data_IF_637573205983
#
_entry.id   IF_637573205983
#
_cell.length_a   1.000
_cell.length_b   1.000
_cell.length_c   1.000
_cell.angle_alpha   90.00
_cell.angle_beta   90.00
_cell.angle_gamma   90.00
#
_symmetry.space_group_name_H-M   'P 1'
#
loop_
_entity.id
_entity.type
_entity.pdbx_description
1 polymer ?
#
# COMPACT_ATOMS: atom_id res chain seq x y z
N UNK A 1 42.82 -7.08 -4.00
CA UNK A 1 42.65 -7.19 -5.59
C UNK A 1 41.16 -7.48 -5.45
N UNK A 2 40.02 -6.68 -5.88
CA UNK A 2 38.42 -7.25 -5.85
C UNK A 2 39.02 -8.51 -6.83
N UNK A 3 38.54 -9.65 -6.10
CA UNK A 3 37.89 -10.59 -7.27
C UNK A 3 36.61 -10.72 -7.63
N UNK A 4 36.38 -11.21 -8.87
CA UNK A 4 35.51 -11.74 -9.68
C UNK A 4 34.00 -12.08 -9.43
N UNK A 5 34.16 -13.15 -7.61
CA UNK A 5 33.40 -13.47 -6.93
C UNK A 5 32.74 -12.27 -6.02
N UNK A 6 34.22 -11.55 -5.79
CA UNK A 6 33.61 -9.99 -4.77
C UNK A 6 32.08 -9.58 -5.47
N UNK A 7 32.35 -9.35 -7.11
CA UNK A 7 31.45 -9.06 -7.81
C UNK A 7 30.26 -8.90 -7.93
N UNK A 8 30.26 -10.70 -8.19
CA UNK A 8 28.72 -11.39 -8.12
C UNK A 8 28.11 -11.00 -6.95
N UNK A 9 29.04 -11.83 -5.69
CA UNK A 9 28.21 -11.55 -4.47
C UNK A 9 27.32 -9.58 -4.24
N UNK A 10 28.36 -8.75 -4.61
CA UNK A 10 27.72 -7.28 -4.55
C UNK A 10 26.78 -7.41 -5.15
N UNK A 11 26.87 -7.74 -6.88
CA UNK A 11 26.13 -7.53 -7.53
C UNK A 11 24.46 -8.00 -7.32
N UNK A 12 24.51 -9.44 -6.96
CA UNK A 12 23.41 -10.19 -5.79
C UNK A 12 23.15 -9.57 -4.74
N UNK A 13 23.87 -8.50 -4.05
CA UNK A 13 23.24 -7.80 -2.57
C UNK A 13 22.70 -6.32 -3.02
N UNK A 14 23.18 -6.07 -4.29
CA UNK A 14 22.43 -4.84 -5.19
C UNK A 14 20.74 -4.74 -5.79
N UNK A 15 20.83 -6.37 -6.09
CA UNK A 15 19.68 -6.75 -6.86
C UNK A 15 18.79 -6.82 -5.46
N UNK A 16 19.07 -7.89 -4.45
CA UNK A 16 18.31 -7.98 -3.35
C UNK A 16 17.96 -6.71 -2.56
N UNK A 17 18.63 -6.19 -2.15
CA UNK A 17 18.54 -4.88 -1.64
C UNK A 17 17.35 -3.99 -2.13
N UNK A 18 17.61 -3.99 -3.77
CA UNK A 18 16.84 -3.07 -4.86
C UNK A 18 15.11 -3.52 -5.17
N UNK A 19 15.22 -5.63 -4.98
CA UNK A 19 14.03 -5.76 -4.81
C UNK A 19 13.25 -5.99 -3.26
N UNK A 20 14.08 -5.51 -2.45
CA UNK A 20 13.45 -5.37 -0.93
C UNK A 20 13.03 -4.28 -0.99
N UNK A 21 13.36 -3.05 -1.04
CA UNK A 21 13.15 -1.81 -1.35
C UNK A 21 11.79 -1.40 -2.33
N UNK A 22 11.59 -1.96 -3.49
CA UNK A 22 10.42 -2.12 -4.17
C UNK A 22 9.46 -2.76 -3.84
N UNK A 23 9.49 -3.57 -2.78
CA UNK A 23 9.05 -4.22 -1.75
C UNK A 23 7.95 -3.74 -0.71
N UNK A 24 9.15 -3.03 -0.14
CA UNK A 24 8.68 -2.00 1.04
C UNK A 24 7.70 -0.37 0.84
N UNK A 25 7.85 -0.20 -0.92
CA UNK A 25 7.02 0.86 -1.22
C UNK A 25 5.37 0.21 -1.15
N UNK A 26 4.87 -0.61 -0.49
CA UNK A 26 3.25 -1.02 -0.92
C UNK A 26 2.36 -0.26 0.42
N UNK A 27 3.09 0.05 1.28
CA UNK A 27 2.36 1.07 2.46
C UNK A 27 1.95 2.67 1.30
N UNK A 28 3.49 3.39 1.11
CA UNK A 28 3.50 4.37 0.43
C UNK A 28 2.10 4.21 -0.87
N UNK A 29 2.13 3.19 -1.47
CA UNK A 29 1.81 3.40 -2.68
C UNK A 29 0.18 2.85 -2.04
N UNK A 30 -0.31 2.10 -0.90
CA UNK A 30 -1.73 2.47 -0.21
C UNK A 30 -1.79 4.08 -0.26
N UNK A 31 -0.93 4.42 0.33
CA UNK A 31 -1.30 5.92 0.87
C UNK A 31 -1.41 6.92 -0.11
N UNK A 32 -0.32 6.72 -1.41
CA UNK A 32 -1.19 7.37 -2.74
C UNK A 32 -2.33 7.36 -3.05
N UNK A 33 -3.00 6.14 -2.58
CA UNK A 33 -4.07 6.25 -3.52
C UNK A 33 -4.66 6.12 -2.63
N UNK A 34 -5.43 5.89 -1.04
CA UNK A 34 -6.30 6.76 -0.26
C UNK A 34 -5.87 8.28 -0.08
N UNK A 35 -5.21 8.45 -0.21
CA UNK A 35 -4.89 10.42 -0.06
C UNK A 35 -5.56 10.94 -2.02
N UNK A 36 -5.33 10.10 -3.02
CA UNK A 36 -6.07 10.35 -4.20
C UNK A 36 -7.47 10.01 -4.14
N UNK A 37 -8.11 9.17 -3.53
CA UNK A 37 -9.43 8.78 -3.37
C UNK A 37 -9.98 10.05 -2.49
N UNK A 38 -9.81 10.82 -1.33
CA UNK A 38 -10.30 11.20 -0.82
C UNK A 38 -9.83 12.94 -1.10
N UNK A 39 -8.70 13.25 -1.94
CA UNK A 39 -9.08 14.33 -2.46
C UNK A 39 -9.98 14.32 -3.52
N UNK A 40 -10.65 13.26 -4.33
CA UNK A 40 -11.66 13.20 -5.64
C UNK A 40 -13.04 13.26 -4.86
N UNK A 41 -13.05 12.80 -3.75
CA UNK A 41 -14.13 13.00 -2.86
C UNK A 41 -14.22 14.43 -1.94
N UNK A 42 -13.14 15.22 -2.11
CA UNK A 42 -13.05 16.25 -1.00
C UNK A 42 -13.38 15.73 0.32
N UNK A 43 -12.58 14.61 0.70
CA UNK A 43 -12.64 14.20 2.19
C UNK A 43 -11.51 14.60 2.78
N UNK A 44 -11.50 14.93 3.71
CA UNK A 44 -10.20 14.96 4.54
C UNK A 44 -9.57 13.49 5.08
N UNK A 45 -8.72 13.31 4.65
CA UNK A 45 -7.47 12.15 5.34
C UNK A 45 -7.47 12.64 6.82
N UNK A 46 -7.28 11.78 7.45
CA UNK A 46 -7.52 12.39 8.97
C UNK A 46 -6.14 11.65 9.78
N UNK A 47 -5.66 10.88 9.34
CA UNK A 47 -4.57 9.90 9.92
C UNK A 47 -3.49 9.21 8.71
N UNK A 48 -2.36 9.43 8.60
CA UNK A 48 -1.42 8.77 7.96
C UNK A 48 -0.85 7.20 8.21
N UNK A 49 -1.29 7.08 9.44
CA UNK A 49 -1.15 5.92 9.91
C UNK A 49 -2.17 4.77 9.32
N UNK A 50 -1.70 4.69 8.43
CA UNK A 50 -2.07 3.41 7.14
C UNK A 50 -1.30 2.03 8.68
N UNK A 51 -2.46 1.43 9.30
CA UNK A 51 -2.62 0.68 9.61
C UNK A 51 -2.62 -0.76 8.94
N UNK A 52 -0.99 -1.82 8.50
CA UNK A 52 -1.66 -3.23 8.08
C UNK A 52 -2.42 -3.87 9.23
N UNK A 53 -4.15 -4.43 8.51
CA UNK A 53 -4.63 -5.06 9.34
C UNK A 53 -4.32 -6.53 8.64
N UNK A 54 -4.12 -6.98 8.04
CA UNK A 54 -4.02 -8.38 6.53
C UNK A 54 -3.01 -8.32 5.79
N UNK A 55 -2.06 -9.60 6.10
CA UNK A 55 -1.44 -9.48 5.33
C UNK A 55 -1.26 -11.01 4.65
N UNK A 56 -1.95 -11.52 3.90
CA UNK A 56 -1.69 -12.86 3.22
C UNK A 56 -1.00 -12.82 1.96
N UNK A 57 -0.07 -14.19 1.67
CA UNK A 57 0.23 -15.31 -0.02
C UNK A 57 -0.99 -15.78 0.00
N UNK A 58 -1.20 -15.21 -1.42
CA UNK A 58 -2.28 -16.22 -2.09
C UNK A 58 -2.23 -15.99 -3.22
N UNK A 59 -2.20 -17.46 -4.36
CA UNK A 59 -2.22 -17.00 -5.56
C UNK A 59 -3.13 -16.19 -6.41
N UNK A 60 -2.69 -15.03 -6.84
CA UNK A 60 -3.59 -14.38 -7.57
C UNK A 60 -3.67 -15.14 -8.78
N UNK A 61 -5.07 -15.06 -9.69
CA UNK A 61 -5.45 -15.19 -11.03
C UNK A 61 -4.38 -15.30 -12.05
N UNK A 62 -3.09 -14.60 -11.75
CA UNK A 62 -1.85 -14.49 -12.51
C UNK A 62 -1.21 -16.26 -12.20
N UNK A 63 -1.74 -17.28 -11.71
CA UNK A 63 -1.27 -17.98 -10.99
C UNK A 63 0.15 -17.95 -10.83
N UNK A 64 0.59 -16.72 -10.31
CA UNK A 64 2.09 -16.40 -9.28
C UNK A 64 1.88 -16.14 -8.05
N UNK A 65 2.23 -16.49 -7.07
CA UNK A 65 2.30 -16.25 -5.70
C UNK A 65 2.03 -14.32 -5.15
N UNK A 66 1.30 -13.80 -4.91
CA UNK A 66 1.08 -12.49 -4.79
C UNK A 66 1.14 -11.98 -3.26
N UNK A 67 1.14 -11.24 -3.16
CA UNK A 67 1.50 -10.64 -1.69
C UNK A 67 0.13 -9.84 -1.48
N UNK A 68 -0.81 -10.39 -1.05
CA UNK A 68 -2.05 -9.29 -0.41
C UNK A 68 -1.73 -8.65 1.01
N UNK A 69 -2.07 -7.52 0.76
CA UNK A 69 -1.94 -6.82 2.37
C UNK A 69 -3.35 -5.68 2.01
N UNK A 70 -4.00 -5.10 2.72
CA UNK A 70 -4.77 -4.71 3.22
C UNK A 70 -4.29 -3.64 4.30
N UNK A 71 -4.60 -1.95 3.85
CA UNK A 71 -4.63 -1.23 4.90
C UNK A 71 -5.70 -0.69 5.51
N UNK A 72 -5.92 -0.36 6.98
CA UNK A 72 -6.93 0.90 6.87
C UNK A 72 -6.51 1.96 7.05
N UNK A 73 -7.52 3.04 6.99
CA UNK A 73 -6.76 4.49 7.46
C UNK A 73 -8.35 4.78 7.58
N UNK A 74 -7.96 6.17 8.22
CA UNK A 74 -9.59 7.06 8.78
C UNK A 74 -9.56 8.55 8.01
N UNK A 75 -10.73 8.88 7.63
CA UNK A 75 -11.02 9.75 6.88
C UNK A 75 -12.45 10.73 7.29
N UNK A 76 -12.53 11.63 7.09
CA UNK A 76 -13.57 12.60 7.26
C UNK A 76 -14.03 13.52 6.59
N UNK A 77 -15.47 13.56 6.43
CA UNK A 77 -16.25 14.44 5.49
C UNK A 77 -16.55 15.87 5.50
N UNK A 78 -16.51 16.15 7.36
CA UNK A 78 -16.64 17.27 7.85
C UNK A 78 -15.76 17.72 8.84
N UNK A 79 -14.60 17.12 8.95
CA UNK A 79 -13.75 17.19 10.20
C UNK A 79 -14.34 17.25 11.51
N UNK A 80 -15.72 16.21 12.04
CA UNK A 80 -15.81 16.10 13.32
C UNK A 80 -15.97 14.12 13.05
N UNK A 81 -16.53 14.12 12.39
CA UNK A 81 -17.08 12.73 12.15
C UNK A 81 -15.40 12.00 11.26
N UNK A 82 -15.81 10.27 11.99
CA UNK A 82 -14.22 9.60 11.64
C UNK A 82 -15.04 8.69 10.95
N UNK A 83 -14.56 8.21 9.85
CA UNK A 83 -15.04 7.06 8.87
C UNK A 83 -13.64 6.40 8.59
N UNK A 84 -13.76 4.84 8.30
CA UNK A 84 -12.82 4.11 8.01
C UNK A 84 -13.27 3.67 6.63
N UNK A 85 -11.98 3.25 5.93
CA UNK A 85 -11.59 2.74 4.82
C UNK A 85 -10.46 2.09 4.75
N UNK A 86 -10.36 1.08 3.61
CA UNK A 86 -9.48 0.10 3.55
C UNK A 86 -9.19 0.11 2.12
N UNK A 87 -7.63 0.15 2.14
CA UNK A 87 -6.98 -0.06 0.22
C UNK A 87 -6.58 -1.59 0.63
N UNK A 88 -6.80 -2.11 -0.37
CA UNK A 88 -6.44 -3.35 -0.67
C UNK A 88 -5.40 -3.91 -1.55
N UNK A 89 -4.23 -4.19 -1.74
CA UNK A 89 -2.51 -4.37 -2.56
C UNK A 89 -2.63 -5.77 -2.72
N UNK A 90 -2.26 -5.67 -4.19
CA UNK A 90 -1.44 -7.24 -4.55
C UNK A 90 -0.40 -6.91 -4.72
N UNK A 91 0.93 -6.91 -3.85
CA UNK A 91 1.87 -6.77 -4.28
C UNK A 91 2.13 -5.33 -4.16
N UNK A 92 2.66 -4.70 -5.27
CA UNK A 92 2.48 -3.19 -5.62
C UNK A 92 1.28 -2.76 -6.26
N UNK A 93 0.23 -3.47 -6.58
CA UNK A 93 -0.87 -3.23 -7.43
C UNK A 93 -2.17 -3.26 -6.98
N UNK A 94 -2.43 -2.38 -6.74
CA UNK A 94 -4.33 -1.58 -6.35
C UNK A 94 -5.11 -2.50 -7.08
N UNK A 95 -5.94 -3.63 -5.66
CA UNK A 95 -7.33 -4.52 -5.99
C UNK A 95 -8.22 -3.61 -6.01
N UNK A 96 -8.14 -2.72 -4.88
CA UNK A 96 -9.25 -2.22 -4.40
C UNK A 96 -9.39 -1.12 -3.78
N UNK A 97 -10.49 0.03 -3.07
CA UNK A 97 -10.78 1.05 -2.20
C UNK A 97 -11.85 0.63 -1.53
N UNK A 98 -12.15 0.26 -0.47
CA UNK A 98 -13.52 0.59 0.24
C UNK A 98 -13.57 1.43 1.42
N UNK A 99 -14.53 2.24 1.35
CA UNK A 99 -15.23 3.08 2.40
C UNK A 99 -16.26 3.15 2.94
N UNK A 100 -16.25 2.77 4.30
CA UNK A 100 -17.88 2.83 4.64
C UNK A 100 -18.78 4.52 4.00
N UNK A 101 -19.65 3.78 4.04
CA UNK A 101 -20.63 4.99 3.74
C UNK A 101 -20.56 5.93 4.89
N UNK A 102 -20.11 7.42 4.15
CA UNK A 102 -20.01 8.83 4.73
C UNK A 102 -21.08 9.47 4.30
N UNK A 103 -21.75 10.60 5.39
CA UNK A 103 -22.50 12.11 5.20
C UNK A 103 -21.52 12.53 4.38
N UNK A 104 -22.41 12.76 3.07
CA UNK A 104 -21.49 13.27 2.02
C UNK A 104 -22.52 15.25 2.58
N UNK A 105 -21.44 15.74 2.86
CA UNK A 105 -21.49 17.51 2.85
C UNK A 105 -22.28 17.99 1.28
N UNK A 106 -23.42 18.02 1.45
CA UNK A 106 -24.26 18.85 0.07
C UNK A 106 -24.29 20.29 0.71
#
# INVERSE_FOLDING_TARGET
>A
MLSLMDLVWLALLVVLVNHWWRSRDAKAFALQYAARRCKELNLQLLDQSMVLQKSRLRRGDTSVLQWYRRYDFEFSSTGHERYLGSVELAGNRLLGIEMSAYVTSE
#
